data_IF_014119588643
#
_entry.id   IF_014119588643
#
_cell.length_a   1.000
_cell.length_b   1.000
_cell.length_c   1.000
_cell.angle_alpha   90.00
_cell.angle_beta   90.00
_cell.angle_gamma   90.00
#
_symmetry.space_group_name_H-M   'P 1'
#
loop_
_entity.id
_entity.type
_entity.pdbx_description
1 polymer ?
#
# COMPACT_ATOMS: atom_id res chain seq x y z
N UNK A 1 9.46 -4.11 22.13
CA UNK A 1 8.55 -4.74 22.20
C UNK A 1 7.75 -4.58 23.62
N UNK A 2 7.96 -5.02 24.33
CA UNK A 2 7.23 -5.04 26.11
C UNK A 2 6.50 -3.65 26.03
N UNK A 3 6.92 -2.27 25.81
CA UNK A 3 6.02 -1.41 25.61
C UNK A 3 4.94 -1.55 25.14
N UNK A 4 4.62 -1.83 23.82
CA UNK A 4 3.73 -2.43 22.73
C UNK A 4 2.89 -3.37 23.19
N UNK A 5 3.40 -4.70 23.94
CA UNK A 5 2.40 -5.61 24.43
C UNK A 5 1.54 -5.17 25.82
N UNK A 6 2.07 -3.96 26.72
CA UNK A 6 1.97 -3.58 27.56
C UNK A 6 0.71 -2.59 27.07
N UNK A 7 0.65 -1.88 26.16
CA UNK A 7 -0.19 -1.03 25.76
C UNK A 7 -1.32 -1.74 25.12
N UNK A 8 -1.54 -3.07 24.41
CA UNK A 8 -2.01 -4.04 24.26
C UNK A 8 -3.06 -4.40 24.84
N UNK A 9 -2.35 -4.65 26.44
CA UNK A 9 -3.09 -5.33 27.44
C UNK A 9 -3.96 -4.04 28.24
N UNK A 10 -3.41 -2.91 28.37
CA UNK A 10 -4.11 -2.17 28.37
C UNK A 10 -5.56 -1.36 27.63
N UNK A 11 -5.37 -1.41 26.87
CA UNK A 11 -6.29 -1.25 25.50
C UNK A 11 -7.46 -2.55 25.48
N UNK A 12 -6.85 -3.53 25.73
CA UNK A 12 -7.94 -4.78 26.13
C UNK A 12 -9.00 -4.84 26.92
N UNK A 13 -8.26 -4.36 28.21
CA UNK A 13 -8.67 -3.90 29.95
C UNK A 13 -9.67 -3.08 29.67
N UNK A 14 -9.45 -1.70 29.05
CA UNK A 14 -9.71 -0.65 28.95
C UNK A 14 -10.95 -0.11 27.79
N UNK A 15 -11.72 -1.23 26.69
CA UNK A 15 -12.02 -1.30 25.75
C UNK A 15 -13.58 -0.39 25.86
N UNK A 16 -14.12 -0.22 27.57
CA UNK A 16 -15.26 0.96 27.43
C UNK A 16 -14.97 2.08 27.11
N UNK A 17 -13.81 2.44 26.80
CA UNK A 17 -13.21 4.40 26.84
C UNK A 17 -12.98 4.13 25.32
N UNK A 18 -13.69 3.24 24.93
CA UNK A 18 -13.35 3.42 22.73
C UNK A 18 -14.89 4.44 22.72
N UNK A 19 -15.40 4.83 23.51
CA UNK A 19 -16.34 5.60 23.18
C UNK A 19 -16.42 6.97 24.28
N UNK A 20 -15.60 7.02 24.66
CA UNK A 20 -15.33 8.14 25.98
C UNK A 20 -13.88 9.31 25.01
N UNK A 21 -13.08 8.13 24.77
CA UNK A 21 -11.62 9.02 24.43
C UNK A 21 -11.65 8.97 22.82
N UNK A 22 -11.22 10.14 22.61
CA UNK A 22 -10.96 10.32 21.39
C UNK A 22 -9.64 9.85 21.42
N UNK A 23 -9.15 9.32 19.94
CA UNK A 23 -8.40 8.56 19.56
C UNK A 23 -8.03 7.36 20.05
N UNK A 24 -9.12 6.47 21.10
CA UNK A 24 -8.66 5.67 21.39
C UNK A 24 -8.70 4.18 20.45
N UNK A 25 -9.70 3.87 19.82
CA UNK A 25 -9.71 3.26 18.59
C UNK A 25 -8.44 3.26 18.06
N UNK A 26 -7.71 4.36 17.68
CA UNK A 26 -7.07 5.19 16.64
C UNK A 26 -5.92 4.30 17.57
N UNK A 27 -5.22 4.21 18.59
CA UNK A 27 -3.80 4.53 19.28
C UNK A 27 -4.04 2.36 19.49
N UNK A 28 -5.56 2.32 19.41
CA UNK A 28 -5.66 0.70 19.65
C UNK A 28 -5.12 -0.01 18.56
N UNK A 29 -5.71 0.38 17.52
CA UNK A 29 -5.58 -0.21 16.55
C UNK A 29 -3.65 -0.06 15.81
N UNK A 30 -3.44 1.09 15.94
CA UNK A 30 -1.74 1.26 16.11
C UNK A 30 -0.79 -0.07 16.62
N UNK A 31 -0.97 -0.20 17.53
CA UNK A 31 -0.68 -0.80 18.59
C UNK A 31 -0.67 -2.41 17.93
N UNK A 32 -2.34 -2.46 17.86
CA UNK A 32 -2.31 -3.69 17.16
C UNK A 32 -1.43 -4.41 15.93
N UNK A 33 -1.50 -3.14 15.17
CA UNK A 33 0.15 -3.04 14.05
C UNK A 33 1.02 -3.15 14.09
N UNK A 34 1.59 -2.74 15.07
CA UNK A 34 3.12 -2.86 15.49
C UNK A 34 3.29 -4.23 16.06
N UNK A 35 2.44 -5.09 16.59
CA UNK A 35 2.32 -6.03 16.92
C UNK A 35 2.35 -7.27 16.19
N UNK A 36 1.94 -6.94 14.74
CA UNK A 36 2.02 -7.99 13.84
C UNK A 36 0.04 -8.36 13.46
N UNK A 37 -0.80 -7.69 14.61
CA UNK A 37 -2.18 -8.63 15.26
C UNK A 37 -2.99 -7.85 14.18
N UNK A 38 -2.87 -7.48 12.73
CA UNK A 38 -3.66 -6.60 11.60
C UNK A 38 -4.55 -7.32 11.40
N UNK A 39 -5.19 -8.71 11.46
CA UNK A 39 -6.31 -8.81 11.04
C UNK A 39 -7.36 -8.48 12.24
N UNK A 40 -7.07 -8.31 13.64
CA UNK A 40 -7.13 -7.84 14.95
C UNK A 40 -7.96 -6.64 14.76
N UNK A 41 -6.79 -5.95 14.38
CA UNK A 41 -6.75 -4.50 13.89
C UNK A 41 -8.16 -4.13 13.05
N UNK A 42 -8.12 -4.74 11.90
CA UNK A 42 -9.49 -4.38 11.21
C UNK A 42 -10.61 -5.14 11.64
N UNK A 43 -10.73 -5.80 12.31
CA UNK A 43 -12.11 -6.64 13.30
C UNK A 43 -12.25 -5.26 14.42
N UNK A 44 -11.44 -4.68 15.14
CA UNK A 44 -11.92 -3.48 15.80
C UNK A 44 -12.52 -2.16 15.35
N UNK A 45 -11.93 -2.21 14.14
CA UNK A 45 -12.42 -1.24 13.01
C UNK A 45 -13.79 -1.24 12.65
N UNK A 46 -13.83 -2.67 12.39
CA UNK A 46 -15.24 -2.60 11.43
C UNK A 46 -16.28 -2.92 12.53
N UNK A 47 -15.99 -3.12 13.51
CA UNK A 47 -17.23 -3.33 14.74
C UNK A 47 -17.18 -2.01 15.36
N UNK A 48 -16.50 -0.69 15.44
CA UNK A 48 -16.49 0.03 15.88
C UNK A 48 -17.36 1.04 15.07
N UNK A 49 -18.23 1.80 15.53
CA UNK A 49 -18.81 3.34 14.81
C UNK A 49 -18.22 4.45 14.80
N UNK A 50 -16.46 4.02 15.53
CA UNK A 50 -15.95 5.20 15.20
C UNK A 50 -14.70 5.05 14.30
N UNK A 51 -15.05 4.70 13.83
CA UNK A 51 -13.68 4.52 12.99
C UNK A 51 -13.74 5.41 11.55
N UNK A 52 -14.07 6.39 11.48
CA UNK A 52 -13.66 7.44 10.59
C UNK A 52 -12.48 8.46 10.73
N UNK A 53 -11.56 7.37 10.80
CA UNK A 53 -10.37 8.07 10.39
C UNK A 53 -9.25 7.86 9.12
N UNK A 54 -8.47 8.36 9.12
CA UNK A 54 -7.54 8.30 7.49
C UNK A 54 -7.12 6.70 7.45
N UNK A 55 -6.44 6.52 8.66
CA UNK A 55 -5.58 5.56 8.39
C UNK A 55 -6.53 4.42 8.96
N UNK A 56 -7.70 3.88 9.38
CA UNK A 56 -8.63 3.19 9.66
C UNK A 56 -9.08 2.38 8.00
N UNK A 57 -9.28 3.59 7.28
CA UNK A 57 -10.13 3.73 6.18
C UNK A 57 -8.77 2.87 5.51
N UNK A 58 -7.92 3.34 5.56
CA UNK A 58 -6.53 3.20 4.54
C UNK A 58 -6.32 1.56 4.94
N UNK A 59 -6.56 1.01 6.14
CA UNK A 59 -6.43 -0.46 6.72
C UNK A 59 -7.47 -1.28 5.80
N UNK A 60 -8.71 -0.78 5.77
CA UNK A 60 -9.94 -1.63 5.06
C UNK A 60 -9.77 -1.30 3.50
N UNK A 61 -9.15 -0.47 2.81
CA UNK A 61 -8.85 -0.37 1.50
C UNK A 61 -8.13 -1.91 0.91
N UNK A 62 -7.11 -1.54 1.56
CA UNK A 62 -5.79 -2.50 1.75
C UNK A 62 -6.29 -4.33 2.37
N UNK A 63 -7.18 -4.05 3.32
CA UNK A 63 -7.80 -5.56 3.28
C UNK A 63 -8.56 -6.03 2.31
N UNK A 64 -9.73 -5.03 1.55
CA UNK A 64 -10.02 -5.35 0.18
C UNK A 64 -9.76 -5.55 -0.76
N UNK A 65 -8.19 -5.07 -1.36
CA UNK A 65 -7.40 -5.54 -2.15
C UNK A 65 -6.81 -6.77 -2.03
N UNK A 66 -6.54 -7.30 -0.87
CA UNK A 66 -5.95 -8.34 -0.93
C UNK A 66 -6.52 -9.68 -0.49
N UNK A 67 -8.02 -9.02 -0.46
CA UNK A 67 -9.18 -10.33 -0.70
C UNK A 67 -9.81 -9.96 -2.20
N UNK A 68 -9.49 -9.28 -2.87
CA UNK A 68 -9.98 -9.49 -4.50
C UNK A 68 -11.08 -8.66 -4.18
N UNK A 69 -11.51 -7.98 -3.48
CA UNK A 69 -12.86 -7.27 -3.47
C UNK A 69 -12.90 -5.90 -4.18
N UNK A 70 -12.35 -5.85 -5.05
CA UNK A 70 -12.15 -4.56 -5.90
C UNK A 70 -12.91 -3.68 -5.59
N UNK A 71 -14.55 -3.86 -5.93
CA UNK A 71 -15.54 -3.17 -6.37
C UNK A 71 -15.82 -2.17 -5.07
N UNK A 72 -14.97 -3.39 -4.03
CA UNK A 72 -15.68 -2.49 -2.52
C UNK A 72 -14.10 -1.22 -1.92
N UNK A 73 -12.91 -1.89 -2.89
CA UNK A 73 -11.79 -1.09 -2.68
C UNK A 73 -12.04 0.63 -3.34
N UNK A 74 -12.56 0.06 -4.64
CA UNK A 74 -13.06 1.43 -5.38
C UNK A 74 -13.87 2.43 -5.16
N UNK A 75 -15.04 1.47 -4.27
CA UNK A 75 -16.33 2.50 -3.41
C UNK A 75 -15.42 3.11 -2.00
N UNK A 76 -14.56 2.59 -1.56
CA UNK A 76 -14.07 3.24 -0.82
C UNK A 76 -12.85 4.39 -0.79
N UNK A 77 -12.10 3.75 -1.78
CA UNK A 77 -11.23 5.30 -2.59
C UNK A 77 -12.11 6.13 -2.93
N UNK A 78 -13.06 6.12 -3.67
CA UNK A 78 -13.69 7.21 -4.21
C UNK A 78 -14.33 7.76 -3.14
N UNK A 79 -14.76 7.76 -2.42
CA UNK A 79 -15.49 8.13 -0.93
C UNK A 79 -14.65 8.72 -0.46
N UNK A 80 -13.39 8.57 -0.08
CA UNK A 80 -12.33 9.62 0.35
C UNK A 80 -11.69 10.92 -0.25
N UNK A 81 -11.46 9.95 -1.69
CA UNK A 81 -11.02 11.43 -2.41
C UNK A 81 -11.59 12.36 -3.04
N UNK A 82 -12.95 12.46 -2.39
CA UNK A 82 -13.93 13.23 -2.24
C UNK A 82 -14.18 14.54 -1.40
N UNK A 83 -13.31 13.97 -0.22
CA UNK A 83 -13.22 14.74 0.79
C UNK A 83 -11.68 15.08 1.05
N UNK A 84 -10.78 15.24 0.12
CA UNK A 84 -9.45 15.01 0.12
C UNK A 84 -8.81 15.96 -0.77
N UNK A 85 -8.35 17.14 -0.11
CA UNK A 85 -7.56 18.24 -1.21
C UNK A 85 -6.13 17.55 -1.85
N UNK A 86 -6.30 18.05 -3.21
CA UNK A 86 -5.17 17.23 -4.02
C UNK A 86 -3.07 17.66 -3.69
N UNK A 87 -3.18 18.59 -2.76
CA UNK A 87 -1.84 18.64 -2.01
C UNK A 87 -1.71 17.93 -1.13
N UNK A 88 -2.09 17.03 -0.47
CA UNK A 88 -1.96 16.57 0.42
C UNK A 88 -1.51 15.27 0.43
N UNK A 89 -0.60 14.12 1.42
CA UNK A 89 0.02 12.96 1.32
C UNK A 89 -1.08 11.90 0.85
N UNK A 90 -2.19 12.41 1.70
CA UNK A 90 -3.86 10.90 1.97
C UNK A 90 -4.19 11.35 0.03
N UNK A 91 -4.57 12.48 -0.52
CA UNK A 91 -4.35 12.08 -1.77
C UNK A 91 -3.41 11.21 -2.76
N UNK A 92 -2.53 11.56 -2.69
CA UNK A 92 -1.41 10.74 -3.20
C UNK A 92 -1.24 8.95 -2.93
N UNK A 93 -2.17 9.04 -1.75
CA UNK A 93 -2.02 7.72 -1.55
C UNK A 93 -3.46 6.76 -2.00
N UNK A 94 -3.91 7.55 -1.99
CA UNK A 94 -5.21 7.19 -2.58
C UNK A 94 -5.53 7.09 -3.76
N UNK A 95 -4.87 7.73 -4.78
CA UNK A 95 -4.56 8.16 -5.80
C UNK A 95 -3.82 6.83 -6.74
N UNK A 96 -2.49 6.48 -5.84
CA UNK A 96 -1.41 5.22 -6.28
C UNK A 96 -2.60 4.39 -5.98
N UNK A 97 -3.54 4.26 -5.09
CA UNK A 97 -4.31 2.67 -4.56
C UNK A 97 -5.29 2.83 -5.58
N UNK A 98 -6.21 4.02 -6.09
CA UNK A 98 -6.70 3.75 -7.22
C UNK A 98 -6.33 3.75 -8.49
N UNK A 99 -5.18 3.75 -8.65
CA UNK A 99 -4.53 3.19 -10.13
C UNK A 99 -4.06 1.67 -9.94
N UNK A 100 -3.73 1.14 -8.95
CA UNK A 100 -3.47 -0.41 -8.46
C UNK A 100 -4.82 -1.19 -8.35
N UNK A 101 -6.43 -0.37 -8.47
CA UNK A 101 -6.93 -1.08 -7.92
C UNK A 101 -7.77 -1.05 -9.84
N UNK A 102 -7.87 -0.06 -10.20
CA UNK A 102 -7.95 -0.12 -11.67
C UNK A 102 -7.54 -0.68 -12.15
N UNK A 103 -6.08 -1.42 -11.99
CA UNK A 103 -5.33 -2.25 -13.01
C UNK A 103 -5.67 -3.89 -12.45
N UNK A 104 -6.15 -4.08 -10.99
CA UNK A 104 -6.53 -5.43 -10.39
C UNK A 104 -7.65 -5.47 -11.17
N UNK A 105 -9.05 -4.37 -11.80
CA UNK A 105 -10.32 -4.89 -12.02
C UNK A 105 -10.45 -4.74 -13.37
N UNK A 106 -9.81 -4.06 -13.98
CA UNK A 106 -9.94 -4.00 -15.80
C UNK A 106 -8.59 -4.51 -16.41
N UNK A 107 -7.57 -4.97 -15.33
CA UNK A 107 -6.44 -6.02 -16.08
C UNK A 107 -5.29 -4.60 -17.28
N UNK A 108 -5.74 -3.55 -17.09
CA UNK A 108 -5.01 -2.52 -17.75
C UNK A 108 -4.15 -1.55 -17.21
N UNK A 109 -3.27 -0.77 -17.45
CA UNK A 109 -2.83 0.50 -17.10
C UNK A 109 -4.00 1.46 -17.31
N UNK A 110 -4.33 2.29 -16.19
CA UNK A 110 -5.07 3.32 -16.10
C UNK A 110 -4.07 4.88 -16.95
N UNK A 111 -5.33 5.40 -17.32
CA UNK A 111 -4.80 7.03 -17.33
C UNK A 111 -4.52 7.61 -16.79
N UNK A 112 -2.74 8.58 -16.88
CA UNK A 112 -2.00 9.33 -15.52
C UNK A 112 -3.12 10.24 -15.18
N UNK A 113 -3.97 10.05 -14.52
CA UNK A 113 -4.68 11.09 -13.45
C UNK A 113 -3.99 11.68 -12.99
N UNK A 114 -3.33 13.33 -12.86
CA UNK A 114 -2.40 14.29 -11.58
C UNK A 114 -1.09 13.30 -11.80
N UNK A 115 -0.39 14.21 -11.34
CA UNK A 115 1.63 14.64 -10.87
C UNK A 115 1.49 13.82 -9.74
N UNK A 116 1.48 12.86 -9.78
CA UNK A 116 2.09 12.03 -8.41
C UNK A 116 3.79 11.79 -8.49
N UNK A 117 4.80 12.74 -9.39
CA UNK A 117 6.00 12.53 -9.34
C UNK A 117 6.51 11.43 -9.51
N UNK A 118 7.73 10.69 -8.61
CA UNK A 118 8.19 9.40 -8.55
C UNK A 118 7.43 8.44 -8.45
N UNK A 119 6.01 8.62 -7.32
CA UNK A 119 5.40 7.83 -7.28
C UNK A 119 4.66 7.02 -8.60
N UNK A 120 4.55 7.71 -9.48
CA UNK A 120 3.90 7.29 -10.47
C UNK A 120 4.65 6.01 -11.65
N UNK A 121 6.22 6.44 -11.41
CA UNK A 121 7.54 5.57 -11.71
C UNK A 121 7.25 4.26 -11.20
N UNK A 122 7.32 4.24 -9.78
CA UNK A 122 7.01 3.35 -9.56
C UNK A 122 6.17 2.09 -9.45
N UNK A 123 4.74 3.45 -9.50
CA UNK A 123 3.41 2.56 -9.42
C UNK A 123 3.61 2.02 -11.05
N UNK A 124 3.89 2.21 -12.14
CA UNK A 124 3.99 1.82 -13.10
C UNK A 124 4.61 0.68 -13.76
N UNK A 125 5.82 0.22 -12.84
CA UNK A 125 6.83 -0.76 -13.26
C UNK A 125 6.02 -1.78 -12.09
N UNK A 126 5.10 -1.70 -11.00
CA UNK A 126 4.66 -2.78 -10.57
C UNK A 126 3.20 -3.05 -11.85
N UNK A 127 2.73 -2.39 -12.05
CA UNK A 127 1.69 -2.04 -12.70
C UNK A 127 1.71 -3.24 -13.86
N UNK A 128 3.02 -2.63 -14.93
CA UNK A 128 3.42 -3.67 -15.91
C UNK A 128 3.87 -4.75 -15.32
N UNK A 129 4.76 -5.60 -13.98
CA UNK A 129 5.27 -6.49 -13.31
C UNK A 129 3.93 -7.15 -13.59
N UNK A 130 2.66 -6.73 -12.80
CA UNK A 130 1.30 -7.98 -12.56
C UNK A 130 0.63 -7.82 -14.04
N UNK A 131 0.78 -6.96 -14.76
CA UNK A 131 0.30 -7.38 -16.06
C UNK A 131 1.20 -8.25 -16.80
N UNK A 132 2.24 -8.92 -16.73
CA UNK A 132 3.19 -9.43 -17.34
C UNK A 132 3.64 -8.92 -19.27
N UNK A 133 4.14 -7.81 -18.71
CA UNK A 133 4.52 -6.83 -19.77
C UNK A 133 5.79 -6.48 -20.00
N UNK A 134 5.94 -6.96 -21.13
CA UNK A 134 7.15 -7.24 -22.37
C UNK A 134 8.18 -5.43 -21.82
N UNK A 135 7.38 -4.48 -21.10
CA UNK A 135 8.11 -3.19 -21.11
C UNK A 135 8.57 -3.10 -19.08
N UNK A 136 8.56 -4.27 -18.51
CA UNK A 136 8.38 -4.45 -16.97
C UNK A 136 9.53 -3.85 -16.95
N UNK A 137 10.33 -4.57 -17.50
CA UNK A 137 12.26 -4.45 -17.43
C UNK A 137 12.42 -3.19 -17.54
N UNK A 138 11.83 -2.36 -18.39
CA UNK A 138 12.61 -0.57 -18.92
C UNK A 138 12.16 0.05 -17.86
N UNK A 139 10.88 -0.36 -17.22
CA UNK A 139 10.09 0.53 -16.19
C UNK A 139 11.04 0.28 -14.74
N UNK A 140 11.34 -0.89 -14.77
CA UNK A 140 12.39 -1.01 -13.17
C UNK A 140 13.75 -0.61 -13.32
N UNK A 141 14.22 -0.54 -14.24
CA UNK A 141 15.25 0.09 -14.73
C UNK A 141 15.46 1.69 -14.71
N UNK A 142 14.10 2.66 -15.45
CA UNK A 142 14.54 3.69 -15.17
C UNK A 142 14.47 4.41 -13.68
N UNK A 143 13.57 3.33 -12.86
CA UNK A 143 13.47 3.67 -11.40
C UNK A 143 15.17 3.58 -10.73
N UNK A 144 15.58 2.26 -10.92
CA UNK A 144 16.79 2.07 -10.46
C UNK A 144 17.95 3.33 -10.91
N UNK A 145 17.68 3.46 -12.26
CA UNK A 145 18.88 4.46 -12.77
C UNK A 145 18.13 6.35 -12.41
N UNK A 146 17.61 6.27 -11.14
CA UNK A 146 16.99 7.41 -10.90
C UNK A 146 18.12 8.32 -10.04
N UNK A 147 18.95 9.30 -10.77
CA UNK A 147 20.04 9.91 -10.29
C UNK A 147 20.33 10.32 -8.61
N UNK A 148 19.13 11.36 -8.39
CA UNK A 148 18.36 11.76 -7.32
C UNK A 148 18.45 11.02 -6.13
N UNK A 149 17.96 9.83 -6.04
CA UNK A 149 17.61 9.26 -5.03
C UNK A 149 18.07 7.74 -5.27
N UNK A 150 18.66 7.37 -4.31
CA UNK A 150 18.92 5.50 -3.60
C UNK A 150 17.67 4.42 -4.23
N UNK A 151 17.29 4.00 -5.17
CA UNK A 151 15.79 3.58 -5.25
C UNK A 151 16.45 1.62 -5.77
N UNK A 152 17.62 1.34 -4.92
CA UNK A 152 18.44 0.15 -4.75
C UNK A 152 17.75 -0.97 -4.39
N UNK A 153 16.76 -0.75 -3.90
CA UNK A 153 15.51 -1.56 -3.33
C UNK A 153 14.85 -2.28 -4.34
N UNK A 154 14.60 -1.42 -5.56
CA UNK A 154 13.62 -1.89 -6.57
C UNK A 154 14.67 -3.06 -7.49
N UNK A 155 15.95 -3.18 -7.25
CA UNK A 155 16.82 -4.16 -8.05
C UNK A 155 16.17 -5.35 -7.83
N UNK A 156 15.61 -5.68 -6.84
CA UNK A 156 15.62 -7.29 -6.04
C UNK A 156 14.18 -7.55 -6.97
N UNK A 157 13.11 -6.49 -7.26
CA UNK A 157 11.89 -6.89 -7.70
C UNK A 157 12.47 -6.59 -9.52
N UNK A 158 13.54 -6.03 -10.36
CA UNK A 158 14.05 -6.15 -11.25
C UNK A 158 14.62 -7.24 -11.57
N UNK A 159 15.60 -8.17 -10.32
CA UNK A 159 15.71 -9.10 -10.75
C UNK A 159 15.28 -10.73 -10.42
N UNK A 160 14.08 -10.43 -10.12
CA UNK A 160 13.01 -11.30 -9.99
C UNK A 160 12.51 -11.65 -11.15
N UNK A 161 12.31 -10.68 -11.92
CA UNK A 161 11.42 -10.83 -12.85
C UNK A 161 11.87 -10.96 -14.27
N UNK A 162 13.24 -10.44 -13.82
CA UNK A 162 14.61 -11.25 -14.97
C UNK A 162 14.55 -12.67 -15.40
N UNK A 163 14.54 -13.58 -13.77
CA UNK A 163 14.63 -14.42 -13.40
C UNK A 163 13.31 -15.81 -13.80
N UNK A 164 12.15 -14.86 -13.18
CA UNK A 164 11.00 -15.60 -13.74
C UNK A 164 10.84 -15.26 -15.12
N UNK A 165 11.53 -14.46 -15.89
CA UNK A 165 11.78 -14.61 -17.77
C UNK A 165 12.15 -15.34 -18.66
N UNK A 166 13.45 -16.48 -17.16
CA UNK A 166 14.35 -17.09 -18.14
C UNK A 166 15.63 -16.73 -18.23
N UNK A 167 15.95 -14.96 -18.27
CA UNK A 167 17.06 -14.68 -18.84
C UNK A 167 18.39 -14.41 -17.99
N UNK A 168 18.44 -15.28 -17.20
CA UNK A 168 19.54 -15.84 -15.92
C UNK A 168 20.85 -15.23 -16.53
N UNK A 169 21.47 -15.39 -17.48
CA UNK A 169 22.82 -14.68 -17.95
C UNK A 169 22.68 -13.26 -17.61
N UNK A 170 21.57 -12.45 -17.49
CA UNK A 170 21.93 -11.38 -17.38
C UNK A 170 21.29 -10.88 -15.84
N UNK A 171 20.56 -11.52 -14.80
CA UNK A 171 20.49 -11.66 -13.69
C UNK A 171 21.95 -12.33 -13.42
N UNK A 172 22.96 -12.92 -13.34
CA UNK A 172 24.22 -12.52 -12.91
C UNK A 172 24.86 -11.85 -13.55
N UNK A 173 25.22 -10.93 -14.51
CA UNK A 173 25.75 -9.90 -14.75
C UNK A 173 25.99 -9.01 -14.10
N UNK A 174 24.39 -8.73 -13.35
CA UNK A 174 23.68 -7.54 -12.70
C UNK A 174 24.26 -8.06 -10.95
N UNK A 175 24.16 -9.37 -10.67
CA UNK A 175 24.53 -9.70 -9.21
C UNK A 175 26.06 -9.39 -8.78
N UNK A 176 26.65 -9.68 -10.44
CA UNK A 176 28.36 -9.50 -10.16
C UNK A 176 29.06 -7.91 -10.24
N UNK A 177 27.84 -7.27 -10.34
CA UNK A 177 27.78 -5.51 -10.67
C UNK A 177 27.66 -4.93 -8.88
N UNK A 178 27.41 -5.28 -8.03
CA UNK A 178 26.82 -5.09 -7.07
C UNK A 178 27.18 -5.35 -5.62
#
# INVERSE_FOLDING_TARGET
NQKNDDAIKFFNSSKFLIKKHDNFLKNYVFSLILDGQVKKAINQIKHSNESDFFEANLLLIIDSLTKKKYKQAENKINKLLSHENDDTYKFVILKSLESYNYTFLYKKIGKKDGNLGRIDLITRAFQNCYLESKKTNSHFLNIINFQESDYSRYLFFYLGNIIDNGDLDIANKISETI
#
